data_IF_841139888332
#
_entry.id   IF_841139888332
#
_cell.length_a   1.000
_cell.length_b   1.000
_cell.length_c   1.000
_cell.angle_alpha   90.00
_cell.angle_beta   90.00
_cell.angle_gamma   90.00
#
_symmetry.space_group_name_H-M   'P 1'
#
loop_
_entity.id
_entity.type
_entity.pdbx_description
1 polymer ?
#
# COMPACT_ATOMS: atom_id res chain seq x y z
N UNK A 1 -13.04 31.18 -7.94
CA UNK A 1 -13.39 29.75 -7.50
C UNK A 1 -11.67 29.22 -7.49
N UNK A 2 -11.04 29.63 -6.40
CA UNK A 2 -8.94 29.61 -6.47
C UNK A 2 -9.04 29.76 -5.06
N UNK A 3 -9.59 30.29 -4.05
CA UNK A 3 -9.08 31.42 -2.38
C UNK A 3 -9.45 29.93 -1.40
N UNK A 4 -10.10 28.34 -2.09
CA UNK A 4 -10.88 27.58 -0.49
C UNK A 4 -9.91 26.51 -1.13
N UNK A 5 -8.75 26.51 -1.62
CA UNK A 5 -8.09 25.16 -1.53
C UNK A 5 -7.11 25.22 -0.16
N UNK A 6 -6.43 24.49 0.49
CA UNK A 6 -5.56 24.30 1.45
C UNK A 6 -5.51 25.58 2.30
N UNK A 7 -6.63 25.28 2.95
CA UNK A 7 -7.23 26.48 4.38
C UNK A 7 -6.65 25.46 5.18
N UNK A 8 -5.76 26.00 6.35
CA UNK A 8 -5.35 25.38 7.75
C UNK A 8 -6.85 24.92 8.37
N UNK A 9 -6.92 24.17 8.82
CA UNK A 9 -8.21 23.38 9.09
C UNK A 9 -8.73 23.74 10.57
N UNK A 10 -7.65 24.09 11.35
CA UNK A 10 -7.73 24.67 12.87
C UNK A 10 -8.06 26.07 13.07
N UNK A 11 -7.97 26.59 12.17
CA UNK A 11 -8.16 28.36 11.57
C UNK A 11 -9.79 28.88 10.89
N UNK A 12 -9.44 27.77 10.09
CA UNK A 12 -11.40 27.79 9.34
C UNK A 12 -12.37 26.69 9.59
N UNK A 13 -11.93 25.94 10.17
CA UNK A 13 -12.70 25.00 10.38
C UNK A 13 -12.80 24.12 11.42
N UNK A 14 -12.09 24.07 12.59
CA UNK A 14 -11.93 23.92 13.86
C UNK A 14 -13.17 24.36 14.98
N UNK A 15 -13.70 25.54 14.57
CA UNK A 15 -14.64 26.70 15.04
C UNK A 15 -16.15 25.36 14.99
N UNK A 16 -16.06 24.94 13.64
CA UNK A 16 -17.52 23.43 13.60
C UNK A 16 -17.18 22.32 14.31
N UNK A 17 -16.06 22.19 15.05
CA UNK A 17 -16.28 20.86 15.64
C UNK A 17 -17.03 20.84 16.47
N UNK A 18 -17.25 21.28 17.39
CA UNK A 18 -18.58 21.74 18.47
C UNK A 18 -19.68 21.36 18.30
N UNK A 19 -19.98 22.02 17.22
CA UNK A 19 -21.24 21.52 16.06
C UNK A 19 -21.50 20.08 15.40
N UNK A 20 -20.56 19.91 14.78
CA UNK A 20 -20.79 18.61 14.35
C UNK A 20 -20.21 17.22 15.03
N UNK A 21 -19.51 17.22 16.40
CA UNK A 21 -19.56 16.17 17.21
C UNK A 21 -20.67 15.89 17.84
N UNK A 22 -21.48 16.36 18.12
CA UNK A 22 -23.19 15.83 18.13
C UNK A 22 -24.04 15.06 17.47
N UNK A 23 -23.05 14.61 16.48
CA UNK A 23 -23.76 13.94 15.02
C UNK A 23 -24.81 14.31 15.15
N UNK A 24 -25.43 15.52 14.64
CA UNK A 24 -26.16 16.61 14.11
C UNK A 24 -25.91 17.57 12.80
N UNK A 25 -26.44 17.76 12.06
CA UNK A 25 -26.68 18.43 10.85
C UNK A 25 -26.75 20.09 11.93
N UNK A 26 -25.87 20.89 11.28
CA UNK A 26 -25.49 22.42 11.39
C UNK A 26 -26.43 23.47 10.67
N UNK A 27 -27.48 24.01 10.95
CA UNK A 27 -28.51 24.84 9.93
C UNK A 27 -28.75 26.15 11.25
N UNK A 28 -27.93 27.48 10.44
CA UNK A 28 -27.56 28.74 10.74
C UNK A 28 -28.75 29.56 9.52
N UNK A 29 -29.67 29.27 10.04
CA UNK A 29 -30.36 30.47 8.92
C UNK A 29 -30.02 31.52 8.56
N UNK A 30 -29.89 32.13 9.65
CA UNK A 30 -28.70 33.91 9.12
C UNK A 30 -28.07 33.89 10.35
N UNK A 31 -26.85 34.03 10.34
CA UNK A 31 -25.35 34.30 10.88
C UNK A 31 -25.76 35.58 11.90
N UNK A 32 -26.43 36.45 11.79
CA UNK A 32 -27.09 37.52 12.42
C UNK A 32 -27.36 37.38 13.72
N UNK A 33 -27.86 35.60 13.74
CA UNK A 33 -28.54 35.08 14.96
C UNK A 33 -27.66 34.67 15.99
N UNK A 34 -25.88 33.85 15.37
CA UNK A 34 -25.29 33.84 16.54
C UNK A 34 -24.22 34.32 16.30
N UNK A 35 -24.41 36.28 16.40
CA UNK A 35 -23.00 37.05 16.55
C UNK A 35 -23.34 37.62 17.88
N UNK A 36 -24.08 37.07 18.64
CA UNK A 36 -23.75 37.36 20.39
C UNK A 36 -23.48 36.08 20.84
N UNK A 37 -23.46 35.43 20.83
CA UNK A 37 -23.57 33.49 21.24
C UNK A 37 -22.07 32.82 20.73
N UNK A 38 -21.94 33.31 19.03
CA UNK A 38 -20.77 32.76 18.61
C UNK A 38 -19.78 33.77 17.51
N UNK A 39 -19.15 34.77 18.03
CA UNK A 39 -18.87 35.93 17.59
C UNK A 39 -17.62 35.29 17.15
N UNK A 40 -16.85 34.62 17.25
CA UNK A 40 -16.07 33.69 16.28
C UNK A 40 -16.45 33.22 15.25
N UNK A 41 -17.22 31.93 15.06
CA UNK A 41 -17.95 31.32 13.81
C UNK A 41 -18.83 32.58 12.88
N UNK A 42 -19.55 33.51 13.38
CA UNK A 42 -20.34 34.84 12.78
C UNK A 42 -18.59 35.45 11.61
N UNK A 43 -18.14 35.75 12.97
CA UNK A 43 -16.89 36.73 12.26
C UNK A 43 -16.22 36.09 10.91
N UNK A 44 -16.00 34.63 11.19
CA UNK A 44 -15.40 34.11 10.36
C UNK A 44 -16.58 33.48 8.93
N UNK A 45 -17.80 33.36 9.18
CA UNK A 45 -18.82 33.39 7.85
C UNK A 45 -18.72 34.44 7.21
N UNK A 46 -18.67 35.71 7.72
CA UNK A 46 -19.21 37.19 7.65
C UNK A 46 -18.44 37.40 6.26
N UNK A 47 -16.40 37.00 6.75
CA UNK A 47 -15.48 37.19 6.01
C UNK A 47 -15.58 36.90 4.44
N UNK A 48 -16.54 35.65 4.53
CA UNK A 48 -16.25 34.60 3.42
C UNK A 48 -17.82 35.06 2.63
N UNK A 49 -18.82 36.35 2.90
CA UNK A 49 -20.00 36.30 2.54
C UNK A 49 -21.08 35.22 2.69
N UNK A 50 -20.77 34.55 3.67
CA UNK A 50 -22.15 33.91 3.99
C UNK A 50 -23.30 34.42 5.16
N UNK A 51 -24.23 34.05 4.79
CA UNK A 51 -25.54 34.95 5.08
C UNK A 51 -26.20 33.80 6.31
N UNK A 52 -25.96 32.31 5.23
CA UNK A 52 -27.14 31.17 6.08
C UNK A 52 -25.98 30.14 5.58
N UNK A 53 -26.26 28.66 6.46
CA UNK A 53 -25.22 28.12 6.49
C UNK A 53 -26.17 26.27 6.78
N UNK A 54 -25.81 25.82 6.20
CA UNK A 54 -26.52 24.43 6.27
C UNK A 54 -25.27 23.13 5.92
N UNK A 55 -24.99 22.48 7.06
CA UNK A 55 -23.85 21.75 6.91
C UNK A 55 -23.98 20.14 7.74
N UNK A 56 -24.02 19.18 6.89
CA UNK A 56 -24.00 17.69 7.40
C UNK A 56 -23.07 17.10 7.06
N UNK A 57 -22.66 16.14 8.45
CA UNK A 57 -21.62 15.28 9.12
C UNK A 57 -21.07 14.16 7.92
N UNK A 58 -20.09 13.77 7.25
CA UNK A 58 -19.65 13.05 7.22
C UNK A 58 -19.28 12.02 7.64
N UNK A 59 -19.02 10.96 7.99
CA UNK A 59 -18.12 9.89 8.90
C UNK A 59 -17.81 8.76 8.68
N UNK A 60 -16.74 8.57 9.18
CA UNK A 60 -15.88 7.27 8.71
C UNK A 60 -15.10 6.56 9.98
N UNK A 61 -15.18 5.47 9.89
CA UNK A 61 -15.48 4.36 11.01
C UNK A 61 -15.58 5.19 12.93
N UNK A 62 -16.93 5.72 12.56
CA UNK A 62 -17.31 6.52 13.55
C UNK A 62 -16.48 7.55 14.12
N UNK A 63 -15.88 8.41 13.58
CA UNK A 63 -14.91 9.42 13.77
C UNK A 63 -15.41 10.54 12.40
N UNK A 64 -15.40 11.73 12.87
CA UNK A 64 -15.83 12.98 11.68
C UNK A 64 -14.56 12.87 10.74
N UNK A 65 -14.99 12.72 9.41
CA UNK A 65 -14.23 12.61 8.30
C UNK A 65 -14.25 13.99 7.23
N UNK A 66 -15.09 14.91 7.86
CA UNK A 66 -15.34 16.11 6.85
C UNK A 66 -17.00 16.38 6.95
N UNK A 67 -17.25 17.13 6.20
CA UNK A 67 -18.69 17.85 5.94
C UNK A 67 -19.15 18.22 4.93
N UNK A 68 -20.44 18.30 4.18
CA UNK A 68 -20.82 18.52 2.75
C UNK A 68 -22.06 19.81 3.87
N UNK A 69 -21.53 21.10 2.71
CA UNK A 69 -22.53 22.19 3.38
C UNK A 69 -23.24 22.55 2.12
N UNK A 70 -23.87 23.70 2.17
CA UNK A 70 -24.37 24.71 1.16
C UNK A 70 -24.46 26.40 1.99
N UNK A 71 -23.91 26.99 1.65
CA UNK A 71 -24.44 28.16 1.89
C UNK A 71 -24.80 29.16 1.46
N UNK A 72 -25.49 30.34 1.68
CA UNK A 72 -26.66 31.18 1.31
C UNK A 72 -27.88 30.55 0.63
N UNK A 73 -28.22 29.65 1.37
CA UNK A 73 -29.45 28.68 0.51
C UNK A 73 -31.01 29.64 1.11
N UNK A 74 -32.00 29.29 0.32
CA UNK A 74 -33.29 30.21 0.97
C UNK A 74 -33.98 29.40 2.16
N UNK A 75 -34.37 30.16 2.94
CA UNK A 75 -35.01 29.47 4.02
C UNK A 75 -35.77 28.82 3.92
N UNK A 76 -36.96 28.96 2.85
CA UNK A 76 -38.12 28.16 1.99
C UNK A 76 -37.45 27.07 1.86
N UNK A 77 -36.14 26.73 1.27
CA UNK A 77 -35.83 25.79 0.98
C UNK A 77 -34.76 24.86 1.90
N UNK A 78 -34.60 25.12 2.94
CA UNK A 78 -34.01 24.77 4.10
C UNK A 78 -34.00 23.26 4.47
N UNK A 79 -35.81 23.13 4.57
CA UNK A 79 -35.69 21.33 5.22
C UNK A 79 -35.35 20.51 4.33
N UNK A 80 -35.89 21.17 2.50
CA UNK A 80 -35.05 19.90 1.76
C UNK A 80 -34.17 19.79 1.40
N UNK A 81 -33.32 20.55 1.38
CA UNK A 81 -31.96 21.03 1.41
C UNK A 81 -31.02 20.13 2.15
N UNK A 82 -31.49 20.27 3.83
CA UNK A 82 -31.06 19.57 5.20
C UNK A 82 -31.49 17.61 5.11
N UNK A 83 -32.70 17.17 4.19
CA UNK A 83 -32.73 16.03 4.29
C UNK A 83 -31.84 15.69 3.36
N UNK A 84 -31.22 16.36 1.73
CA UNK A 84 -31.07 16.40 1.02
C UNK A 84 -29.35 15.72 1.23
N UNK A 85 -29.19 17.13 2.01
CA UNK A 85 -27.60 17.01 2.24
C UNK A 85 -26.88 15.83 3.26
N UNK A 86 -27.80 15.40 4.23
CA UNK A 86 -27.97 14.69 5.24
C UNK A 86 -27.70 12.87 4.23
N UNK A 87 -28.61 13.08 3.14
CA UNK A 87 -28.75 11.39 2.61
C UNK A 87 -27.45 11.64 1.44
N UNK A 88 -26.83 12.50 1.20
CA UNK A 88 -25.33 12.79 0.39
C UNK A 88 -24.13 12.52 1.41
N UNK A 89 -24.06 13.11 2.45
CA UNK A 89 -23.20 12.81 3.38
C UNK A 89 -23.05 11.59 3.64
N UNK A 90 -24.11 10.96 4.28
CA UNK A 90 -24.29 9.61 4.05
C UNK A 90 -24.15 8.26 3.08
N UNK A 91 -24.05 9.00 1.90
CA UNK A 91 -24.12 8.32 0.74
C UNK A 91 -22.53 8.07 -0.06
N UNK A 92 -21.95 9.38 0.51
CA UNK A 92 -20.54 9.79 0.44
C UNK A 92 -19.69 8.78 1.28
N UNK A 93 -19.84 9.18 2.88
CA UNK A 93 -19.47 8.59 4.02
C UNK A 93 -19.32 6.84 3.55
N UNK A 94 -20.34 6.16 2.75
CA UNK A 94 -20.69 4.65 2.79
C UNK A 94 -19.58 4.60 1.33
N UNK A 95 -19.68 4.91 0.49
CA UNK A 95 -18.62 5.12 -0.68
C UNK A 95 -16.96 5.11 -0.38
N UNK A 96 -17.23 6.02 0.27
CA UNK A 96 -15.36 6.19 0.66
C UNK A 96 -15.07 4.77 1.83
N UNK A 97 -16.16 4.08 2.73
CA UNK A 97 -16.08 3.20 3.38
C UNK A 97 -15.53 1.74 2.65
N UNK A 98 -16.46 1.79 1.27
CA UNK A 98 -16.58 0.60 0.40
C UNK A 98 -15.19 0.65 -0.37
N UNK A 99 -14.71 2.18 -0.84
CA UNK A 99 -13.56 2.37 -1.53
C UNK A 99 -12.52 1.84 -0.66
N UNK A 100 -12.48 2.01 0.18
CA UNK A 100 -10.97 2.24 1.06
C UNK A 100 -10.92 0.73 1.89
N UNK A 101 -12.46 -0.39 1.84
CA UNK A 101 -12.46 -1.40 1.92
C UNK A 101 -11.75 -2.21 0.96
N UNK A 102 -11.86 -1.90 -0.35
CA UNK A 102 -11.95 -2.71 -1.48
C UNK A 102 -10.05 -2.21 -1.74
N UNK A 103 -9.42 -0.98 -1.52
CA UNK A 103 -7.97 -0.99 -1.83
C UNK A 103 -7.79 -1.84 -0.72
N UNK A 104 -8.75 -2.06 0.61
CA UNK A 104 -7.42 -3.14 1.28
C UNK A 104 -7.52 -4.33 0.95
N UNK A 105 -8.98 -5.29 0.57
CA UNK A 105 -9.18 -6.25 -0.22
C UNK A 105 -7.90 -6.45 -1.52
N UNK A 106 -7.43 -5.54 -2.16
CA UNK A 106 -6.84 -5.66 -3.37
C UNK A 106 -5.39 -6.01 -3.02
N UNK A 107 -4.90 -5.00 -1.70
CA UNK A 107 -4.19 -4.85 -1.00
C UNK A 107 -3.14 -6.43 -0.59
N UNK A 108 -4.29 -6.91 0.62
CA UNK A 108 -4.35 -8.25 0.60
C UNK A 108 -3.78 -9.46 0.02
N UNK A 109 -4.80 -9.43 -1.04
CA UNK A 109 -5.21 -9.91 -2.27
C UNK A 109 -3.80 -10.12 -2.96
N UNK A 110 -3.00 -9.21 -2.98
CA UNK A 110 -1.72 -8.76 -4.35
C UNK A 110 -0.22 -8.84 -3.05
N UNK A 111 -0.50 -8.62 -2.13
CA UNK A 111 1.06 -8.60 -0.93
C UNK A 111 0.83 -9.96 -0.02
N UNK A 112 2.07 -10.02 0.04
CA UNK A 112 2.37 -10.83 1.73
C UNK A 112 2.63 -9.83 2.76
N UNK A 113 1.62 -10.49 3.97
CA UNK A 113 1.78 -9.24 4.75
C UNK A 113 2.90 -9.14 6.09
N UNK A 114 3.88 -9.94 5.57
CA UNK A 114 4.48 -10.11 6.32
C UNK A 114 5.86 -9.32 6.11
N UNK A 115 6.08 -9.63 4.99
CA UNK A 115 7.19 -8.87 4.27
C UNK A 115 7.03 -7.50 3.46
N UNK A 116 5.43 -7.63 3.02
CA UNK A 116 5.29 -6.42 2.35
C UNK A 116 5.87 -6.28 0.44
N UNK A 117 5.92 -7.09 0.37
CA UNK A 117 6.71 -7.82 -1.25
C UNK A 117 5.46 -8.30 -1.95
N UNK A 118 5.08 -8.64 -3.01
CA UNK A 118 3.96 -8.87 -3.51
C UNK A 118 3.84 -10.49 -3.27
N UNK A 119 2.50 -11.09 -3.69
CA UNK A 119 2.49 -12.89 -3.01
C UNK A 119 2.53 -13.38 -4.70
N UNK A 120 2.45 -14.80 -4.45
CA UNK A 120 2.31 -16.06 -5.69
C UNK A 120 1.07 -15.30 -6.58
N UNK A 121 -0.34 -14.96 -6.40
CA UNK A 121 -0.94 -14.14 -7.18
C UNK A 121 -0.80 -13.68 -7.81
N UNK A 122 -0.33 -12.19 -6.92
CA UNK A 122 -0.05 -11.18 -8.17
C UNK A 122 0.96 -11.45 -9.02
N UNK A 123 2.43 -12.00 -8.68
CA UNK A 123 3.05 -12.90 -9.20
C UNK A 123 2.86 -13.63 -10.99
N UNK A 124 1.55 -14.04 -10.43
CA UNK A 124 0.72 -15.20 -11.42
C UNK A 124 0.16 -14.03 -12.41
N UNK A 125 -0.47 -12.82 -11.98
CA UNK A 125 -1.16 -11.92 -12.69
C UNK A 125 0.14 -11.39 -13.58
N UNK A 126 1.51 -10.69 -13.09
CA UNK A 126 2.55 -10.52 -13.69
C UNK A 126 2.76 -10.90 -15.26
N UNK A 127 3.05 -12.55 -14.34
CA UNK A 127 3.08 -13.68 -15.56
C UNK A 127 2.52 -12.81 -17.31
N UNK A 128 1.34 -13.12 -17.01
CA UNK A 128 0.49 -12.79 -17.96
C UNK A 128 0.56 -11.95 -18.94
N UNK A 129 0.85 -10.61 -18.26
CA UNK A 129 1.34 -8.95 -19.23
C UNK A 129 2.65 -9.03 -19.36
N UNK A 130 3.91 -10.14 -18.72
CA UNK A 130 4.81 -9.91 -19.03
C UNK A 130 5.26 -10.42 -20.46
N UNK A 131 4.14 -11.87 -20.58
CA UNK A 131 4.09 -12.67 -21.90
C UNK A 131 3.55 -11.99 -23.06
N UNK A 132 2.88 -11.07 -22.58
CA UNK A 132 1.70 -10.33 -23.95
C UNK A 132 3.07 -9.47 -24.20
N UNK A 133 4.09 -8.81 -23.58
CA UNK A 133 4.97 -8.01 -24.01
C UNK A 133 6.23 -8.66 -24.65
N UNK A 134 6.31 -9.43 -24.74
CA UNK A 134 7.68 -10.20 -25.28
C UNK A 134 9.32 -9.77 -25.31
N UNK A 135 9.09 -8.74 -23.77
CA UNK A 135 10.53 -8.26 -23.73
C UNK A 135 11.36 -8.90 -23.48
N UNK A 136 12.74 -8.49 -23.20
CA UNK A 136 13.66 -9.54 -22.39
C UNK A 136 13.47 -9.29 -21.23
N UNK A 137 14.24 -10.32 -19.92
CA UNK A 137 13.65 -10.78 -18.98
C UNK A 137 14.73 -11.12 -18.41
N UNK A 138 15.22 -10.75 -17.06
CA UNK A 138 15.55 -11.45 -16.07
C UNK A 138 14.74 -12.33 -14.72
N UNK A 139 15.22 -13.33 -14.40
CA UNK A 139 14.36 -14.09 -13.67
C UNK A 139 15.65 -14.36 -13.01
N UNK A 140 15.15 -14.46 -11.26
CA UNK A 140 16.08 -14.25 -10.05
C UNK A 140 15.15 -14.58 -9.07
N UNK A 141 15.01 -16.29 -8.81
CA UNK A 141 15.00 -16.87 -7.93
C UNK A 141 15.57 -17.12 -6.73
N UNK A 142 15.23 -16.93 -5.44
CA UNK A 142 15.71 -16.91 -3.63
C UNK A 142 15.47 -17.83 -3.21
N UNK A 143 15.72 -18.39 -2.13
CA UNK A 143 15.49 -19.32 -1.21
C UNK A 143 16.47 -18.98 -0.11
N UNK A 144 15.54 -18.47 1.27
CA UNK A 144 16.24 -18.53 2.38
C UNK A 144 16.71 -19.56 3.34
N UNK A 145 18.18 -19.74 3.29
CA UNK A 145 18.65 -20.90 4.16
C UNK A 145 18.16 -20.67 5.89
N UNK A 146 18.07 -22.48 6.15
CA UNK A 146 17.99 -22.52 7.49
C UNK A 146 16.76 -21.88 7.96
N UNK A 147 15.58 -21.39 7.22
CA UNK A 147 14.54 -20.77 8.00
C UNK A 147 13.78 -21.68 9.08
N UNK A 148 13.40 -23.12 8.86
CA UNK A 148 13.11 -23.96 9.75
C UNK A 148 13.90 -24.43 11.40
N UNK A 149 15.24 -24.21 10.84
CA UNK A 149 16.11 -24.39 11.28
C UNK A 149 16.00 -23.39 13.00
N UNK A 150 16.07 -22.43 12.05
CA UNK A 150 15.87 -21.08 12.87
C UNK A 150 14.63 -20.80 14.09
N UNK A 151 13.38 -21.35 13.17
CA UNK A 151 12.55 -21.21 13.61
C UNK A 151 12.14 -21.71 14.74
N UNK A 152 12.63 -23.07 14.71
CA UNK A 152 12.85 -24.78 15.22
C UNK A 152 13.78 -23.80 16.74
N UNK A 153 14.84 -23.72 16.56
CA UNK A 153 15.66 -22.79 17.50
C UNK A 153 14.98 -21.66 18.23
N UNK A 154 14.76 -20.36 17.68
CA UNK A 154 14.83 -19.73 18.27
C UNK A 154 13.42 -18.72 17.97
N UNK A 155 12.38 -19.58 17.83
CA UNK A 155 10.85 -19.79 17.65
C UNK A 155 10.57 -18.68 16.26
N UNK A 156 9.34 -18.51 16.10
CA UNK A 156 8.60 -17.82 14.79
C UNK A 156 9.04 -16.18 14.50
N UNK A 157 8.75 -15.62 15.76
CA UNK A 157 9.28 -14.34 15.72
C UNK A 157 10.80 -14.03 14.85
N UNK A 158 11.91 -14.34 15.33
CA UNK A 158 13.02 -14.53 14.73
C UNK A 158 13.30 -15.31 12.93
N UNK A 159 12.39 -16.04 12.83
CA UNK A 159 11.99 -16.21 11.06
C UNK A 159 11.71 -15.31 10.54
N UNK A 160 10.55 -14.42 11.29
CA UNK A 160 9.65 -13.28 10.29
C UNK A 160 10.80 -12.39 10.27
N UNK A 161 11.97 -12.49 11.47
CA UNK A 161 12.42 -10.74 11.19
C UNK A 161 13.78 -11.40 10.12
N UNK A 162 14.17 -12.73 9.60
CA UNK A 162 14.85 -13.12 8.49
C UNK A 162 14.18 -12.22 7.46
N UNK A 163 12.72 -12.98 7.83
CA UNK A 163 11.92 -12.82 5.83
C UNK A 163 11.65 -11.27 5.64
N UNK A 164 11.71 -10.75 7.03
CA UNK A 164 11.68 -9.46 6.60
C UNK A 164 12.93 -8.49 5.84
N UNK A 165 14.03 -8.87 6.39
CA UNK A 165 15.78 -8.93 6.20
C UNK A 165 15.60 -9.20 4.69
N UNK A 166 15.36 -10.23 4.04
CA UNK A 166 15.39 -10.96 2.95
C UNK A 166 15.10 -9.52 2.15
N UNK A 167 13.47 -9.63 2.75
CA UNK A 167 12.26 -9.01 1.55
C UNK A 167 13.11 -7.04 1.01
N UNK A 168 13.74 -7.08 2.53
CA UNK A 168 14.60 -5.48 2.24
C UNK A 168 15.66 -5.57 1.45
N UNK A 169 16.26 -6.63 1.65
CA UNK A 169 17.38 -7.40 0.79
C UNK A 169 17.20 -6.89 -0.46
N UNK A 170 16.18 -7.51 -0.89
CA UNK A 170 15.80 -7.68 -2.63
C UNK A 170 15.71 -6.78 -2.52
N UNK A 171 14.39 -6.02 -1.91
CA UNK A 171 14.11 -4.23 -2.37
C UNK A 171 15.33 -3.48 -2.83
N UNK A 172 16.56 -3.50 -2.07
CA UNK A 172 18.09 -2.52 -2.54
C UNK A 172 18.44 -3.05 -3.60
N UNK A 173 17.82 -4.19 -4.20
CA UNK A 173 18.62 -4.14 -5.94
C UNK A 173 17.69 -4.64 -6.43
N UNK A 174 16.71 -5.38 -6.51
CA UNK A 174 15.88 -5.23 -7.21
C UNK A 174 14.23 -4.46 -7.36
N UNK A 175 13.80 -4.11 -8.78
CA UNK A 175 12.54 -3.29 -8.41
C UNK A 175 11.59 -3.61 -8.04
N UNK A 176 11.03 -2.92 -6.95
CA UNK A 176 9.95 -3.28 -5.90
C UNK A 176 8.60 -3.71 -5.93
N UNK A 177 8.56 -3.48 -7.16
CA UNK A 177 6.85 -3.60 -8.06
C UNK A 177 6.95 -5.10 -8.40
N UNK A 178 8.49 -5.58 -8.67
CA UNK A 178 8.39 -7.59 -9.32
C UNK A 178 9.36 -8.03 -8.48
N UNK A 179 9.06 -7.97 -7.49
CA UNK A 179 9.42 -8.84 -6.19
C UNK A 179 8.25 -10.10 -5.66
N UNK A 180 7.99 -10.89 -5.62
CA UNK A 180 7.40 -11.47 -5.18
C UNK A 180 8.07 -12.61 -3.81
N UNK A 181 7.07 -13.24 -2.74
CA UNK A 181 7.40 -14.36 -2.11
C UNK A 181 6.14 -15.12 -2.42
N UNK A 182 6.51 -16.51 -2.75
CA UNK A 182 6.05 -17.31 -3.69
C UNK A 182 5.24 -18.16 -2.43
N UNK A 183 5.83 -18.60 -0.85
CA UNK A 183 5.58 -19.09 0.05
C UNK A 183 6.83 -19.81 0.87
N UNK A 184 6.60 -19.76 2.05
CA UNK A 184 7.49 -20.09 3.17
C UNK A 184 8.97 -19.27 2.77
N UNK A 185 9.95 -19.62 2.51
CA UNK A 185 11.75 -18.93 2.12
C UNK A 185 11.88 -18.64 0.93
N UNK A 186 10.52 -18.72 -0.32
CA UNK A 186 10.87 -18.77 -1.59
C UNK A 186 10.92 -17.22 -2.18
N UNK A 187 11.46 -16.39 -2.77
CA UNK A 187 11.26 -15.14 -3.11
C UNK A 187 12.04 -15.65 -4.80
N UNK A 188 11.07 -14.36 -5.60
CA UNK A 188 11.26 -14.26 -7.27
C UNK A 188 11.30 -12.85 -7.35
N UNK A 189 12.44 -12.32 -8.37
CA UNK A 189 12.20 -11.03 -8.82
C UNK A 189 12.26 -10.91 -10.28
N UNK A 190 11.64 -9.96 -10.90
CA UNK A 190 11.92 -10.37 -12.21
C UNK A 190 12.32 -8.87 -12.55
N UNK A 191 13.53 -8.79 -13.78
CA UNK A 191 14.28 -7.41 -14.42
C UNK A 191 13.02 -7.39 -15.63
N UNK A 192 12.30 -6.68 -15.33
CA UNK A 192 11.87 -6.73 -17.10
C UNK A 192 12.52 -5.33 -17.81
N UNK A 193 12.43 -6.17 -19.26
CA UNK A 193 13.42 -5.31 -19.98
C UNK A 193 14.93 -4.80 -19.79
N UNK A 194 15.31 -6.08 -19.15
CA UNK A 194 16.57 -6.06 -18.21
C UNK A 194 17.74 -6.37 -19.72
N UNK A 195 18.69 -5.84 -20.17
CA UNK A 195 19.51 -6.63 -21.27
C UNK A 195 20.84 -7.55 -20.09
N UNK A 196 21.27 -8.59 -21.03
CA UNK A 196 22.06 -9.79 -19.79
C UNK A 196 22.81 -9.49 -19.51
N UNK A 197 23.83 -7.82 -19.04
CA UNK A 197 24.94 -7.68 -19.01
C UNK A 197 24.26 -6.87 -17.68
N UNK A 198 22.96 -5.98 -17.29
CA UNK A 198 22.58 -5.31 -16.16
C UNK A 198 22.05 -7.01 -15.61
N UNK A 199 21.40 -7.53 -16.09
CA UNK A 199 20.96 -8.84 -15.13
C UNK A 199 21.90 -9.99 -14.47
N UNK A 200 23.42 -9.68 -15.28
CA UNK A 200 24.40 -10.44 -14.25
C UNK A 200 24.50 -9.35 -13.19
N UNK A 201 24.93 -8.06 -13.50
CA UNK A 201 25.42 -6.79 -12.54
C UNK A 201 24.33 -7.14 -11.58
N UNK A 202 23.18 -7.08 -11.66
CA UNK A 202 22.14 -7.46 -10.50
C UNK A 202 22.20 -8.28 -9.66
N UNK A 203 22.73 -9.72 -10.13
CA UNK A 203 22.65 -10.85 -9.80
C UNK A 203 24.01 -11.12 -8.93
N UNK A 204 25.01 -10.08 -9.43
CA UNK A 204 26.36 -9.96 -8.06
C UNK A 204 26.19 -9.47 -7.67
N UNK A 205 25.71 -8.07 -7.62
CA UNK A 205 25.31 -6.76 -6.55
C UNK A 205 24.26 -7.41 -5.36
N UNK A 206 23.00 -8.35 -5.98
CA UNK A 206 22.37 -9.05 -4.72
C UNK A 206 23.54 -10.06 -4.35
N UNK A 207 24.69 -11.11 -4.66
CA UNK A 207 25.11 -11.72 -3.85
C UNK A 207 26.19 -11.11 -2.35
N UNK A 208 26.45 -10.19 -3.05
CA UNK A 208 27.52 -9.02 -2.35
C UNK A 208 26.63 -8.67 -1.33
N UNK A 209 25.31 -7.91 -1.70
CA UNK A 209 24.30 -7.79 -0.53
C UNK A 209 23.86 -8.38 0.75
N UNK A 210 23.85 -9.65 0.01
CA UNK A 210 23.29 -10.67 1.09
C UNK A 210 24.43 -10.89 1.96
N UNK A 211 26.01 -11.04 1.40
CA UNK A 211 27.19 -11.78 2.46
C UNK A 211 26.91 -10.76 3.01
N UNK A 212 27.24 -8.86 2.42
CA UNK A 212 27.74 -8.19 3.46
C UNK A 212 26.69 -7.78 4.57
N UNK A 213 25.44 -8.77 4.35
CA UNK A 213 24.33 -8.61 5.70
C UNK A 213 24.53 -9.49 6.58
N UNK A 214 25.40 -10.55 5.93
CA UNK A 214 25.07 -11.98 6.44
C UNK A 214 23.95 -12.61 6.41
N UNK A 215 23.05 -12.54 5.20
CA UNK A 215 21.87 -13.22 4.77
C UNK A 215 22.23 -14.26 4.20
N UNK A 216 22.09 -15.55 4.89
CA UNK A 216 22.81 -16.88 3.87
C UNK A 216 21.69 -17.30 2.87
N UNK A 217 21.45 -17.52 1.40
CA UNK A 217 20.68 -17.59 0.65
C UNK A 217 21.42 -18.63 -0.40
N UNK A 218 20.01 -19.21 -0.87
CA UNK A 218 20.82 -19.93 -2.17
C UNK A 218 19.59 -18.69 -2.94
N UNK A 219 20.67 -19.04 -4.63
CA UNK A 219 20.53 -18.01 -5.68
C UNK A 219 20.29 -18.55 -6.88
N UNK A 220 19.18 -18.66 -7.59
CA UNK A 220 19.83 -19.02 -9.16
C UNK A 220 19.06 -17.91 -9.85
N UNK A 221 19.95 -17.62 -11.03
CA UNK A 221 19.09 -16.72 -12.02
C UNK A 221 19.36 -16.99 -13.26
N UNK A 222 17.92 -16.86 -14.27
CA UNK A 222 18.07 -16.56 -15.79
C UNK A 222 17.80 -15.89 -16.47
N UNK A 223 18.54 -14.79 -17.57
CA UNK A 223 18.36 -14.34 -18.21
C UNK A 223 18.09 -14.77 -19.64
N UNK A 224 16.80 -14.29 -20.21
CA UNK A 224 15.84 -14.93 -21.30
C UNK A 224 15.79 -13.65 -22.25
N UNK A 225 16.20 -13.72 -23.54
CA UNK A 225 15.96 -12.81 -24.94
C UNK A 225 14.42 -12.35 -24.99
N UNK A 226 13.13 -13.14 -25.12
CA UNK A 226 12.04 -12.97 -25.03
C UNK A 226 11.14 -14.03 -23.94
N UNK A 227 10.23 -13.04 -23.30
CA UNK A 227 9.23 -13.29 -21.90
C UNK A 227 8.33 -14.62 -22.63
N UNK A 228 8.37 -14.86 -24.41
CA UNK A 228 7.87 -15.90 -24.85
C UNK A 228 8.44 -17.48 -23.83
N UNK A 229 9.79 -17.36 -23.47
CA UNK A 229 10.65 -18.29 -23.05
C UNK A 229 10.36 -18.06 -21.46
N UNK A 230 9.35 -17.77 -21.01
CA UNK A 230 8.79 -17.29 -19.57
C UNK A 230 9.18 -18.74 -18.82
N UNK A 231 8.54 -19.60 -19.09
CA UNK A 231 8.07 -20.64 -18.33
C UNK A 231 9.20 -21.56 -18.29
N UNK A 232 10.28 -22.05 -19.35
CA UNK A 232 11.30 -22.34 -18.98
C UNK A 232 12.41 -21.53 -18.31
N UNK A 233 12.21 -20.42 -18.44
CA UNK A 233 13.30 -19.62 -17.97
C UNK A 233 13.49 -19.37 -16.61
N UNK A 234 11.60 -19.34 -15.92
CA UNK A 234 11.23 -19.67 -14.56
C UNK A 234 12.10 -21.14 -13.96
N UNK A 235 11.89 -22.10 -14.40
CA UNK A 235 12.18 -23.83 -14.26
C UNK A 235 13.97 -23.28 -14.49
N UNK A 236 14.48 -22.82 -15.19
CA UNK A 236 16.02 -23.03 -15.04
C UNK A 236 16.77 -21.97 -14.03
N UNK A 237 15.91 -21.33 -14.02
CA UNK A 237 16.55 -20.28 -12.48
C UNK A 237 15.96 -20.94 -10.96
N UNK A 238 14.50 -21.94 -11.33
CA UNK A 238 14.61 -22.36 -10.25
C UNK A 238 15.63 -23.49 -10.01
N UNK A 239 15.97 -24.33 -10.65
CA UNK A 239 16.89 -25.69 -10.51
C UNK A 239 17.75 -25.43 -10.37
N UNK A 240 18.92 -23.74 -10.66
CA UNK A 240 19.95 -23.37 -9.98
C UNK A 240 20.00 -22.71 -9.16
N UNK A 241 19.14 -22.26 -8.31
CA UNK A 241 18.49 -21.56 -6.93
C UNK A 241 18.62 -23.31 -6.01
N UNK A 242 17.65 -24.51 -6.36
CA UNK A 242 17.77 -25.46 -5.92
C UNK A 242 19.13 -26.67 -5.68
N UNK A 243 20.05 -26.44 -6.72
CA UNK A 243 21.42 -26.73 -7.34
C UNK A 243 22.34 -26.60 -6.00
N UNK A 244 22.39 -24.61 -5.77
CA UNK A 244 22.98 -24.15 -5.23
C UNK A 244 22.31 -24.39 -3.72
N UNK A 245 21.36 -24.95 -3.01
CA UNK A 245 21.12 -25.27 -1.95
C UNK A 245 21.42 -26.51 -1.44
N UNK A 246 21.52 -27.29 -2.66
CA UNK A 246 21.96 -28.94 -1.78
C UNK A 246 23.89 -28.68 -1.88
N UNK A 247 23.92 -27.79 -2.83
CA UNK A 247 25.74 -27.81 -2.54
C UNK A 247 26.15 -26.82 -1.07
N UNK A 248 25.05 -26.49 -0.36
CA UNK A 248 25.35 -25.33 0.99
C UNK A 248 25.09 -26.39 2.29
N UNK A 249 24.20 -27.63 1.87
CA UNK A 249 24.22 -28.22 2.58
C UNK A 249 24.73 -29.26 3.06
N UNK A 250 25.59 -30.11 1.51
CA UNK A 250 26.36 -30.78 1.53
C UNK A 250 27.96 -30.61 2.30
N UNK A 251 28.33 -29.09 1.63
CA UNK A 251 29.65 -28.63 2.70
C UNK A 251 29.34 -28.70 4.50
N UNK A 252 28.29 -28.33 4.98
CA UNK A 252 28.31 -28.55 6.09
C UNK A 252 28.63 -29.68 6.86
N UNK A 253 27.87 -30.79 6.36
CA UNK A 253 28.02 -32.19 6.67
C UNK A 253 29.70 -32.53 7.19
N UNK A 254 30.21 -32.28 5.67
CA UNK A 254 32.15 -32.82 5.85
C UNK A 254 32.70 -31.87 6.88
N UNK A 255 31.88 -30.46 7.75
CA UNK A 255 32.65 -29.77 8.69
C UNK A 255 32.28 -30.08 9.65
N UNK A 256 31.41 -30.96 9.87
CA UNK A 256 31.12 -31.34 11.40
C UNK A 256 31.67 -33.03 11.65
N UNK A 257 32.19 -33.78 10.23
CA UNK A 257 32.79 -35.01 10.98
C UNK A 257 34.27 -34.67 10.84
#
# INVERSE_FOLDING_TARGET
MGELQDLNYEEYVGVWDRYLRTNSSVVIPDIEAIRQTDAITYDCLKKQHIHSLLEAPMYHDHNLSGYLGVDNYKESDAADMKYLLENMAVYLSRKKDIHDLMDRLRYLSENDILTGVHNRNAMNRRLSSLKAEDRSLGIIYVDLNNLKWTNDTYGHSVGDSRLRDMSALMKSVCPPQDIYRLGGDEFVAFLDGADKESFKKTLENFRKAAEGRSIHVAVGGKWIPHASSLVRGMRDAEHRMYSEKRRSHEGREDSLS
#
